data_IF_865294497420
#
_entry.id   IF_865294497420
#
_cell.length_a   1.000
_cell.length_b   1.000
_cell.length_c   1.000
_cell.angle_alpha   90.00
_cell.angle_beta   90.00
_cell.angle_gamma   90.00
#
_symmetry.space_group_name_H-M   'P 1'
#
loop_
_entity.id
_entity.type
_entity.pdbx_description
1 polymer ?
#
# COMPACT_ATOMS: atom_id res chain seq x y z
N UNK A 1 -29.41 3.12 -27.65
CA UNK A 1 -28.36 2.84 -28.70
C UNK A 1 -26.54 3.06 -27.64
N UNK A 2 -26.64 1.80 -27.59
CA UNK A 2 -25.22 1.61 -26.70
C UNK A 2 -23.67 2.51 -28.06
N UNK A 3 -23.49 3.73 -27.24
CA UNK A 3 -22.13 4.48 -27.77
C UNK A 3 -20.67 3.01 -28.14
N UNK A 4 -20.24 2.73 -29.31
CA UNK A 4 -18.85 2.51 -29.51
C UNK A 4 -18.10 3.51 -28.83
N UNK A 5 -17.63 2.84 -27.12
CA UNK A 5 -16.38 3.84 -26.52
C UNK A 5 -15.38 4.24 -27.44
N UNK A 6 -14.81 5.44 -26.78
CA UNK A 6 -13.47 5.96 -27.83
C UNK A 6 -12.27 5.37 -27.02
N UNK A 7 -10.99 4.86 -28.01
CA UNK A 7 -9.89 4.05 -27.41
C UNK A 7 -8.88 4.66 -28.09
N UNK A 8 -7.88 4.52 -26.77
CA UNK A 8 -6.81 5.36 -26.92
C UNK A 8 -5.93 5.52 -28.72
N UNK A 9 -5.92 4.37 -29.33
CA UNK A 9 -5.91 4.64 -30.38
C UNK A 9 -6.71 5.13 -31.47
N UNK A 10 -7.53 5.78 -31.24
CA UNK A 10 -8.80 6.72 -31.67
C UNK A 10 -8.14 8.12 -31.88
N UNK A 11 -7.74 8.60 -30.50
CA UNK A 11 -6.74 9.81 -30.27
C UNK A 11 -5.51 10.31 -30.67
N UNK A 12 -5.16 11.57 -31.32
CA UNK A 12 -3.79 11.50 -31.00
C UNK A 12 -3.14 12.03 -29.79
N UNK A 13 -2.23 11.51 -29.23
CA UNK A 13 -1.43 11.91 -27.97
C UNK A 13 -1.81 13.22 -26.93
N UNK A 14 -1.44 14.42 -27.98
CA UNK A 14 -2.02 15.83 -27.36
C UNK A 14 -3.74 16.03 -26.85
N UNK A 15 -4.69 15.22 -28.09
CA UNK A 15 -6.18 15.28 -27.44
C UNK A 15 -5.93 14.80 -26.30
N UNK A 16 -5.56 13.19 -25.81
CA UNK A 16 -5.36 12.91 -24.70
C UNK A 16 -4.89 13.31 -23.59
N UNK A 17 -3.79 13.80 -23.66
CA UNK A 17 -3.21 14.78 -22.89
C UNK A 17 -4.16 16.00 -22.81
N UNK A 18 -4.58 16.80 -23.26
CA UNK A 18 -5.74 17.87 -23.16
C UNK A 18 -7.02 17.45 -22.20
N UNK A 19 -7.22 15.87 -22.09
CA UNK A 19 -8.15 15.47 -21.50
C UNK A 19 -7.63 15.20 -19.90
N UNK A 20 -6.45 14.60 -19.99
CA UNK A 20 -5.89 14.33 -18.70
C UNK A 20 -5.38 15.29 -17.64
N UNK A 21 -4.95 16.18 -18.41
CA UNK A 21 -4.47 17.40 -17.22
C UNK A 21 -5.11 17.76 -16.06
N UNK A 22 -6.50 18.11 -17.22
CA UNK A 22 -7.77 19.31 -15.97
C UNK A 22 -7.34 18.06 -14.50
N UNK A 23 -7.59 17.16 -15.18
CA UNK A 23 -8.06 16.01 -13.55
C UNK A 23 -7.02 15.72 -12.97
N UNK A 24 -5.73 15.96 -12.97
CA UNK A 24 -4.36 16.38 -12.24
C UNK A 24 -5.04 16.58 -10.89
N UNK A 25 -4.50 16.69 -10.07
CA UNK A 25 -4.15 17.10 -8.78
C UNK A 25 -3.11 18.37 -8.84
N UNK A 26 -3.40 19.76 -8.19
CA UNK A 26 -2.42 20.69 -7.94
C UNK A 26 -2.08 20.70 -6.71
N UNK A 27 -0.97 21.26 -6.30
CA UNK A 27 0.03 21.43 -5.18
C UNK A 27 0.58 22.69 -5.05
N UNK A 28 0.45 23.81 -3.62
CA UNK A 28 0.94 24.53 -3.30
C UNK A 28 3.08 24.83 -3.90
N UNK A 29 3.07 23.65 -3.90
CA UNK A 29 4.65 23.26 -3.74
C UNK A 29 5.33 23.73 -5.27
N UNK A 30 4.32 22.90 -6.35
CA UNK A 30 3.94 22.86 -7.60
C UNK A 30 4.43 24.32 -8.67
N UNK A 31 5.21 24.85 -8.76
CA UNK A 31 6.05 26.10 -9.07
C UNK A 31 5.74 26.11 -11.09
N UNK A 32 6.09 24.86 -11.55
CA UNK A 32 5.82 24.65 -12.93
C UNK A 32 5.38 23.09 -12.78
N UNK A 33 3.89 23.40 -13.42
CA UNK A 33 3.44 21.77 -13.53
C UNK A 33 3.32 21.28 -15.14
N UNK A 34 2.42 20.22 -15.37
CA UNK A 34 2.08 19.65 -16.57
C UNK A 34 2.49 20.54 -17.38
N UNK A 35 3.18 20.15 -18.82
CA UNK A 35 2.94 21.33 -20.33
C UNK A 35 4.31 22.10 -20.76
N UNK A 36 5.50 21.75 -19.56
CA UNK A 36 6.63 22.03 -20.11
C UNK A 36 7.57 20.41 -20.28
N UNK A 37 9.02 20.86 -20.46
CA UNK A 37 9.77 19.46 -20.51
C UNK A 37 9.81 18.90 -18.96
N UNK A 38 9.98 19.74 -17.94
CA UNK A 38 10.37 19.37 -16.93
C UNK A 38 9.57 20.48 -15.89
N UNK A 39 8.79 19.74 -14.60
CA UNK A 39 7.98 19.92 -13.91
C UNK A 39 9.17 20.64 -12.95
N UNK A 40 8.78 22.33 -12.16
CA UNK A 40 9.36 22.56 -11.01
C UNK A 40 8.92 22.45 -9.91
N UNK A 41 9.46 21.63 -8.92
CA UNK A 41 8.65 21.39 -7.70
C UNK A 41 9.70 22.44 -6.41
N UNK A 42 8.94 23.16 -5.54
CA UNK A 42 9.55 23.66 -4.63
C UNK A 42 10.33 22.56 -3.38
N UNK A 43 11.47 22.54 -3.15
CA UNK A 43 12.05 21.66 -2.04
C UNK A 43 12.52 22.65 -0.55
N UNK A 44 11.67 23.60 0.12
CA UNK A 44 11.34 24.45 1.12
C UNK A 44 13.13 23.90 2.22
N UNK A 45 12.88 22.10 2.49
CA UNK A 45 14.01 21.43 3.60
C UNK A 45 15.74 21.85 2.84
N UNK A 46 14.96 21.86 1.55
CA UNK A 46 16.68 21.75 0.94
C UNK A 46 17.14 20.11 0.40
N UNK A 47 15.74 19.28 0.62
CA UNK A 47 16.32 17.70 0.72
C UNK A 47 14.81 17.41 0.15
N UNK A 48 14.39 16.33 -0.19
CA UNK A 48 14.33 15.25 -0.40
C UNK A 48 13.41 13.69 -0.13
N UNK A 49 12.86 13.19 0.09
CA UNK A 49 12.52 11.92 0.05
C UNK A 49 11.80 11.42 -1.38
N UNK A 50 12.16 10.24 -2.07
CA UNK A 50 11.47 10.13 -2.71
C UNK A 50 11.98 8.48 -3.07
N UNK A 51 10.46 7.96 -3.57
CA UNK A 51 10.53 6.62 -4.02
C UNK A 51 9.72 6.51 -5.15
N UNK A 52 10.02 4.94 -5.55
CA UNK A 52 9.10 4.59 -7.12
C UNK A 52 8.68 3.61 -6.90
N UNK A 53 7.09 2.96 -7.61
CA UNK A 53 6.37 1.52 -7.28
C UNK A 53 5.96 1.83 -8.80
N UNK A 54 5.58 0.30 -9.15
CA UNK A 54 5.18 -0.07 -10.72
C UNK A 54 3.99 -0.96 -10.25
N UNK A 55 2.86 -0.32 -10.91
CA UNK A 55 1.82 -1.69 -11.23
C UNK A 55 1.52 -2.37 -12.76
N UNK A 56 1.36 -3.73 -12.61
CA UNK A 56 1.69 -4.32 -13.74
C UNK A 56 0.56 -4.82 -13.98
N UNK A 57 -0.41 -5.01 -15.29
CA UNK A 57 -2.15 -5.70 -15.60
C UNK A 57 -1.53 -7.06 -15.19
N UNK A 58 -1.95 -7.71 -14.71
CA UNK A 58 -1.93 -9.16 -14.63
C UNK A 58 -1.81 -9.99 -13.61
N UNK A 59 -0.50 -8.95 -12.88
CA UNK A 59 0.24 -9.35 -11.50
C UNK A 59 -0.26 -8.59 -10.00
N UNK A 60 -0.09 -6.97 -10.53
CA UNK A 60 -1.07 -6.39 -9.26
C UNK A 60 -2.54 -5.93 -9.34
N UNK A 61 -2.64 -5.66 -10.69
CA UNK A 61 -4.16 -5.42 -10.84
C UNK A 61 -4.74 -6.56 -11.87
N UNK A 62 -6.11 -6.75 -12.53
CA UNK A 62 -6.83 -6.82 -13.20
C UNK A 62 -7.75 -6.44 -14.02
N UNK A 63 -7.40 -5.75 -15.30
CA UNK A 63 -8.81 -4.74 -15.53
C UNK A 63 -10.18 -5.65 -15.92
N UNK A 64 -10.22 -6.88 -15.61
CA UNK A 64 -11.96 -7.32 -15.41
C UNK A 64 -12.21 -6.92 -14.11
N UNK A 65 -11.50 -6.82 -13.00
CA UNK A 65 -12.29 -6.32 -12.19
C UNK A 65 -11.75 -4.70 -11.52
N UNK A 66 -10.38 -3.89 -11.78
CA UNK A 66 -10.34 -2.83 -11.39
C UNK A 66 -10.53 -1.80 -12.85
N UNK A 67 -11.38 -0.95 -12.66
CA UNK A 67 -11.61 0.03 -13.38
C UNK A 67 -10.37 1.19 -13.43
N UNK A 68 -10.29 1.84 -14.89
CA UNK A 68 -8.99 3.38 -14.44
C UNK A 68 -8.94 3.68 -12.99
N UNK A 69 -9.97 3.99 -12.69
CA UNK A 69 -10.03 4.97 -11.31
C UNK A 69 -9.64 3.91 -9.81
N UNK A 70 -9.77 2.95 -10.29
CA UNK A 70 -9.09 1.88 -8.91
C UNK A 70 -7.65 1.95 -9.36
N UNK A 71 -7.30 1.62 -10.55
CA UNK A 71 -5.87 1.85 -11.08
C UNK A 71 -5.03 2.56 -10.26
N UNK A 72 -5.68 4.17 -10.67
CA UNK A 72 -4.73 5.47 -10.20
C UNK A 72 -5.16 5.61 -8.76
N UNK A 73 -6.07 5.45 -8.26
CA UNK A 73 -5.94 5.73 -6.61
C UNK A 73 -5.00 4.46 -6.02
N UNK A 74 -5.00 3.10 -6.22
CA UNK A 74 -3.96 2.53 -5.90
C UNK A 74 -2.70 2.65 -6.28
N UNK A 75 -2.38 2.95 -7.37
CA UNK A 75 -1.16 3.46 -7.93
C UNK A 75 -0.47 4.59 -6.97
N UNK A 76 -1.41 5.95 -6.52
CA UNK A 76 -0.96 6.72 -5.82
C UNK A 76 -0.47 6.29 -4.17
N UNK A 77 -1.91 5.45 -3.24
CA UNK A 77 -1.51 5.04 -1.94
C UNK A 77 -0.35 4.74 -2.13
N UNK A 78 0.02 3.59 -3.21
CA UNK A 78 1.16 2.99 -2.15
C UNK A 78 2.54 3.15 -2.25
N UNK A 79 2.30 4.37 -3.25
CA UNK A 79 4.05 5.72 -3.33
C UNK A 79 3.53 6.47 -2.31
N UNK A 80 2.25 6.85 -2.23
CA UNK A 80 2.20 8.25 -0.84
C UNK A 80 2.83 7.56 0.33
N UNK A 81 2.21 5.95 0.51
CA UNK A 81 2.63 5.40 1.91
C UNK A 81 4.35 5.37 1.97
N UNK A 82 4.63 5.12 1.42
CA UNK A 82 6.68 5.22 1.20
C UNK A 82 6.74 6.24 1.65
N UNK A 83 6.06 7.43 1.34
CA UNK A 83 6.54 8.71 1.38
C UNK A 83 6.26 9.04 3.29
N UNK A 84 4.66 9.09 3.51
CA UNK A 84 4.75 8.87 4.45
C UNK A 84 5.17 8.30 5.60
N UNK A 85 5.92 7.07 5.55
CA UNK A 85 6.80 6.21 5.93
C UNK A 85 7.58 6.40 6.52
N UNK A 86 8.38 7.40 5.65
CA UNK A 86 9.56 8.10 5.89
C UNK A 86 9.22 9.71 6.98
N UNK A 87 7.97 9.89 7.49
CA UNK A 87 7.38 10.93 8.16
C UNK A 87 7.28 12.22 7.17
N UNK A 88 7.71 12.30 6.22
CA UNK A 88 7.36 13.21 5.58
C UNK A 88 5.97 13.85 4.74
N UNK A 89 6.16 14.52 3.93
CA UNK A 89 4.44 14.88 3.55
C UNK A 89 4.63 14.88 1.88
N UNK A 90 3.65 14.37 0.95
CA UNK A 90 3.72 13.94 -0.39
C UNK A 90 3.93 15.26 -0.45
N UNK A 91 4.53 15.16 -1.87
CA UNK A 91 4.25 16.67 -2.96
C UNK A 91 4.44 17.06 -3.86
N UNK A 92 5.19 15.55 -4.74
CA UNK A 92 4.70 15.97 -6.19
C UNK A 92 4.99 14.28 -6.73
N UNK A 93 4.51 14.01 -7.86
CA UNK A 93 4.20 12.70 -8.47
C UNK A 93 4.80 13.01 -10.00
N UNK A 94 5.12 11.95 -10.74
CA UNK A 94 5.15 11.96 -12.09
C UNK A 94 4.92 10.08 -12.58
N UNK A 95 4.04 9.94 -13.14
CA UNK A 95 3.37 8.82 -13.70
C UNK A 95 4.04 8.81 -15.13
N UNK A 96 4.72 7.52 -15.51
CA UNK A 96 4.56 6.81 -16.68
C UNK A 96 3.48 5.59 -17.09
N UNK A 97 2.64 5.68 -17.81
CA UNK A 97 1.77 5.06 -18.19
C UNK A 97 2.14 4.64 -19.42
N UNK A 98 1.89 3.21 -19.87
CA UNK A 98 2.24 2.43 -20.73
C UNK A 98 0.42 1.33 -21.23
N UNK A 99 0.25 1.69 -22.48
CA UNK A 99 -1.19 1.26 -22.23
C UNK A 99 -1.20 0.67 -23.81
N UNK A 100 -2.12 -0.47 -24.17
CA UNK A 100 -2.28 -1.22 -25.59
C UNK A 100 -3.54 0.28 -26.08
N UNK A 101 -3.32 0.28 -27.24
CA UNK A 101 -4.47 1.30 -28.11
C UNK A 101 -6.02 0.70 -28.14
N UNK A 102 -6.32 -0.41 -27.94
CA UNK A 102 -7.83 -0.55 -27.58
C UNK A 102 -8.11 -0.35 -26.41
N UNK A 103 -7.29 0.33 -25.24
CA UNK A 103 -8.16 0.87 -23.76
C UNK A 103 -8.91 1.83 -24.11
N UNK A 104 -10.10 1.67 -23.64
CA UNK A 104 -10.97 3.11 -23.82
C UNK A 104 -10.03 4.38 -23.04
N UNK A 105 -10.22 5.58 -24.15
CA UNK A 105 -10.01 6.83 -23.13
C UNK A 105 -10.40 6.77 -21.75
N UNK A 106 -11.90 7.10 -21.68
CA UNK A 106 -13.05 6.63 -20.30
C UNK A 106 -11.74 6.41 -18.85
N UNK A 107 -11.07 4.95 -19.52
CA UNK A 107 -10.20 4.36 -18.82
C UNK A 107 -9.13 5.37 -18.23
N UNK A 108 -8.46 5.49 -18.97
CA UNK A 108 -7.36 6.59 -18.80
C UNK A 108 -7.75 7.60 -18.17
N UNK A 109 -8.41 8.51 -18.70
CA UNK A 109 -9.24 9.53 -17.49
C UNK A 109 -9.44 9.34 -16.52
N UNK A 110 -10.45 8.16 -16.15
CA UNK A 110 -10.75 7.19 -14.52
C UNK A 110 -9.48 7.33 -13.61
N UNK A 111 -8.16 6.94 -14.71
CA UNK A 111 -7.43 6.76 -13.71
C UNK A 111 -6.70 7.99 -13.26
N UNK A 112 -6.52 9.29 -14.21
CA UNK A 112 -6.16 10.21 -13.78
C UNK A 112 -7.22 10.81 -12.86
N UNK A 113 -8.40 10.55 -12.61
CA UNK A 113 -9.42 11.20 -11.60
C UNK A 113 -8.85 10.08 -10.20
N UNK A 114 -8.37 9.18 -10.44
CA UNK A 114 -8.36 8.33 -9.05
C UNK A 114 -6.81 8.83 -8.65
N UNK A 115 -6.09 9.06 -9.13
CA UNK A 115 -5.05 9.47 -8.39
C UNK A 115 -5.05 11.48 -7.99
N UNK A 116 -5.57 11.54 -8.45
CA UNK A 116 -6.42 12.74 -7.96
C UNK A 116 -6.78 12.54 -6.61
N UNK A 117 -7.74 12.21 -6.52
CA UNK A 117 -8.93 11.88 -5.82
C UNK A 117 -7.97 11.57 -4.36
N UNK A 118 -6.63 10.40 -4.61
CA UNK A 118 -6.16 9.77 -3.45
C UNK A 118 -5.14 10.97 -3.15
N UNK A 119 -4.58 11.62 -3.94
CA UNK A 119 -3.28 12.75 -3.42
C UNK A 119 -3.98 14.16 -2.79
N UNK A 120 -5.11 14.15 -3.48
CA UNK A 120 -5.71 15.77 -3.23
C UNK A 120 -5.68 15.71 -1.51
N UNK A 121 -6.33 15.04 -0.64
CA UNK A 121 -6.78 15.19 1.06
C UNK A 121 -4.79 15.50 1.65
N UNK A 122 -3.23 14.90 0.80
CA UNK A 122 -2.71 15.11 1.13
C UNK A 122 -1.70 16.34 0.53
N UNK A 123 -2.73 17.33 0.27
CA UNK A 123 -1.92 18.09 -0.74
C UNK A 123 -0.74 17.67 -1.99
N UNK A 124 -0.47 16.56 -2.21
CA UNK A 124 0.46 16.32 -3.45
C UNK A 124 -0.30 16.19 -4.56
N UNK A 125 0.56 16.65 -5.84
CA UNK A 125 0.18 16.49 -7.09
C UNK A 125 0.98 16.31 -8.32
N UNK A 126 -0.08 15.55 -9.09
CA UNK A 126 1.11 15.38 -10.59
C UNK A 126 1.26 15.99 -11.31
N UNK A 127 2.46 16.38 -11.44
CA UNK A 127 3.33 17.16 -12.23
C UNK A 127 3.80 16.85 -13.29
N UNK A 128 4.03 15.55 -13.98
CA UNK A 128 4.21 15.32 -15.17
C UNK A 128 4.36 13.89 -15.19
N UNK A 129 4.87 13.13 -16.46
CA UNK A 129 4.80 11.91 -17.17
C UNK A 129 5.10 11.72 -18.16
N UNK A 130 4.93 10.62 -18.15
CA UNK A 130 4.81 9.89 -20.16
C UNK A 130 3.96 8.90 -20.46
N UNK A 131 3.77 8.73 -21.60
CA UNK A 131 2.79 7.86 -22.62
C UNK A 131 3.18 7.46 -22.96
N UNK A 132 3.15 6.01 -23.74
CA UNK A 132 3.48 5.14 -23.79
C UNK A 132 2.87 3.61 -24.62
N UNK A 133 2.82 3.43 -26.01
CA UNK A 133 2.25 2.29 -26.52
C UNK A 133 3.11 0.74 -26.04
N UNK A 134 2.30 0.19 -25.98
CA UNK A 134 3.02 -1.58 -25.22
C UNK A 134 1.12 -2.52 -25.10
N UNK A 135 1.27 -3.59 -24.63
CA UNK A 135 0.52 -4.78 -25.09
C UNK A 135 -0.09 -4.70 -23.60
N UNK A 136 0.32 -4.60 -22.46
CA UNK A 136 -0.37 -4.69 -21.16
C UNK A 136 -0.08 -2.62 -20.21
N UNK A 137 -1.09 -2.63 -20.16
CA UNK A 137 -0.60 -1.41 -18.84
C UNK A 137 -0.09 -1.51 -17.78
N UNK A 138 1.31 -0.65 -17.57
CA UNK A 138 2.04 -0.71 -16.97
C UNK A 138 2.10 0.78 -16.40
N UNK A 139 1.65 0.88 -15.32
CA UNK A 139 1.47 2.21 -14.36
C UNK A 139 2.63 2.29 -13.77
N UNK A 140 4.07 3.10 -13.84
CA UNK A 140 5.28 3.70 -12.76
C UNK A 140 5.02 4.55 -12.12
N UNK A 141 4.92 4.77 -10.87
CA UNK A 141 4.89 6.12 -10.44
C UNK A 141 6.27 6.47 -9.75
N UNK A 142 6.64 7.69 -9.87
CA UNK A 142 7.42 8.43 -8.87
C UNK A 142 7.42 9.15 -7.66
N UNK A 143 7.53 9.20 -6.49
CA UNK A 143 7.29 10.60 -5.33
C UNK A 143 7.83 11.46 -4.94
N UNK A 144 8.03 12.15 -5.11
CA UNK A 144 8.79 13.09 -4.01
C UNK A 144 7.90 13.84 -3.03
N UNK A 145 8.47 13.81 -1.40
CA UNK A 145 8.37 13.90 -0.23
C UNK A 145 9.08 15.38 0.52
N UNK A 146 8.55 15.87 0.98
CA UNK A 146 8.87 17.31 2.09
C UNK A 146 8.97 16.66 3.54
N UNK A 147 10.17 16.76 3.94
CA UNK A 147 10.39 15.87 5.83
C UNK A 147 9.83 17.68 6.47
N UNK A 148 9.86 18.79 5.56
CA UNK A 148 9.49 19.75 6.74
C UNK A 148 10.32 20.24 7.57
N UNK A 149 12.10 19.91 7.69
CA UNK A 149 12.83 20.14 8.76
C UNK A 149 12.89 18.64 9.51
N UNK A 150 12.01 17.84 8.92
CA UNK A 150 11.79 16.78 10.26
C UNK A 150 12.98 15.72 9.95
N UNK A 151 13.41 15.25 11.02
CA UNK A 151 14.89 14.23 10.57
C UNK A 151 13.85 12.63 9.86
N UNK A 152 14.31 12.29 8.73
CA UNK A 152 13.41 10.59 8.10
C UNK A 152 13.24 9.48 9.57
N UNK A 153 12.50 9.30 9.49
CA UNK A 153 12.30 7.66 10.01
C UNK A 153 12.40 6.65 9.75
N UNK A 154 13.48 5.78 9.66
CA UNK A 154 14.34 5.07 8.82
C UNK A 154 13.74 3.87 9.81
N UNK A 155 13.65 2.08 9.22
CA UNK A 155 13.52 1.14 9.30
C UNK A 155 14.36 0.70 10.48
N UNK A 156 15.33 1.55 10.88
CA UNK A 156 17.05 1.23 11.71
C UNK A 156 16.99 2.02 12.88
N UNK A 157 15.90 2.17 13.43
CA UNK A 157 16.13 3.23 14.62
C UNK A 157 15.25 2.48 15.89
N UNK A 158 14.77 1.27 15.74
CA UNK A 158 13.77 0.49 16.67
C UNK A 158 14.87 -0.09 17.89
N UNK A 159 14.69 0.26 18.93
CA UNK A 159 14.99 0.06 20.20
C UNK A 159 14.61 -1.22 21.13
N UNK A 160 15.19 -1.93 22.14
CA UNK A 160 14.89 -2.65 23.06
C UNK A 160 14.31 -2.16 24.19
N UNK A 161 12.73 -2.13 24.29
CA UNK A 161 11.83 -1.19 25.49
C UNK A 161 10.77 -0.38 24.54
N UNK A 162 10.80 -0.31 23.20
CA UNK A 162 10.10 0.39 22.46
C UNK A 162 8.87 -0.44 22.13
N UNK A 163 7.60 0.17 21.68
CA UNK A 163 6.17 -0.27 21.59
C UNK A 163 6.25 -0.67 19.78
N UNK A 164 5.86 -1.21 19.57
CA UNK A 164 5.19 -1.59 18.03
C UNK A 164 3.77 -1.53 18.21
N UNK A 165 3.64 -0.22 17.40
CA UNK A 165 2.16 -0.16 16.83
C UNK A 165 2.21 -0.03 15.82
N UNK A 166 0.56 -0.45 15.36
CA UNK A 166 0.15 -0.29 13.99
C UNK A 166 -0.92 0.58 13.61
N UNK A 167 -0.70 1.57 12.70
CA UNK A 167 -2.18 2.41 12.05
C UNK A 167 -2.90 1.78 10.49
N UNK A 168 -3.91 1.25 10.75
CA UNK A 168 -4.85 0.79 9.42
C UNK A 168 -5.40 -0.81 10.09
N UNK A 169 -5.43 -1.12 9.10
CA UNK A 169 -6.06 -2.50 8.85
C UNK A 169 -5.10 -3.45 8.26
N UNK A 170 -5.16 -4.58 8.60
CA UNK A 170 -4.12 -5.78 8.10
C UNK A 170 -5.31 -6.78 7.24
N UNK A 171 -5.06 -7.96 6.19
CA UNK A 171 -5.30 -8.82 5.96
C UNK A 171 -6.39 -8.43 4.53
N UNK A 172 -7.27 -6.84 5.10
CA UNK A 172 -8.38 -6.82 4.19
C UNK A 172 -8.20 -7.10 2.17
N UNK A 173 -6.85 -6.01 2.02
CA UNK A 173 -6.67 -6.08 0.73
C UNK A 173 -6.41 -7.99 -0.27
N UNK A 174 -5.44 -8.61 0.92
CA UNK A 174 -5.71 -10.17 0.90
C UNK A 174 -6.68 -10.64 0.50
N UNK A 175 -7.86 -10.53 1.93
CA UNK A 175 -9.27 -10.87 1.96
C UNK A 175 -10.02 -11.14 0.70
N UNK A 176 -9.99 -9.70 0.19
CA UNK A 176 -10.80 -8.97 -0.96
C UNK A 176 -10.51 -9.60 -2.34
N UNK A 177 -8.82 -9.74 -2.66
CA UNK A 177 -8.75 -11.16 -4.15
C UNK A 177 -8.94 -11.85 -3.91
N UNK A 178 -8.42 -12.37 -2.93
CA UNK A 178 -9.04 -14.37 -2.48
C UNK A 178 -10.39 -14.35 -2.76
N UNK A 179 -11.64 -13.03 -2.60
CA UNK A 179 -12.87 -13.32 -2.83
C UNK A 179 -13.21 -13.39 -4.07
N UNK A 180 -12.30 -12.12 -5.02
CA UNK A 180 -12.74 -11.82 -6.37
C UNK A 180 -11.59 -12.93 -6.98
N UNK A 181 -11.13 -13.83 -7.09
CA UNK A 181 -10.31 -14.99 -7.37
C UNK A 181 -10.89 -15.99 -7.52
N UNK A 182 -11.99 -15.86 -6.65
CA UNK A 182 -12.75 -17.34 -6.06
C UNK A 182 -13.91 -16.81 -6.81
N UNK A 183 -14.46 -16.10 -7.67
CA UNK A 183 -15.48 -15.55 -8.04
C UNK A 183 -16.87 -15.23 -6.92
N UNK A 184 -16.40 -14.63 -5.76
CA UNK A 184 -17.34 -14.60 -4.49
C UNK A 184 -17.05 -13.19 -4.25
N UNK A 185 -16.86 -11.92 -4.92
CA UNK A 185 -16.84 -11.04 -4.26
C UNK A 185 -18.15 -10.38 -3.94
N UNK A 186 -19.38 -10.60 -3.99
CA UNK A 186 -20.26 -10.62 -3.85
C UNK A 186 -20.42 -10.43 -2.21
N UNK A 187 -20.22 -11.16 -1.77
CA UNK A 187 -20.05 -11.69 -0.56
C UNK A 187 -19.43 -10.33 0.46
N UNK A 188 -18.42 -9.89 0.50
CA UNK A 188 -17.69 -8.99 1.14
C UNK A 188 -17.41 -7.59 0.18
N UNK A 189 -18.46 -6.62 -0.03
CA UNK A 189 -17.96 -5.49 -1.18
C UNK A 189 -17.03 -4.51 -0.28
N UNK A 190 -16.91 -4.65 1.63
CA UNK A 190 -15.89 -3.33 1.81
C UNK A 190 -14.66 -4.47 1.41
N UNK A 191 -14.12 -5.87 1.66
CA UNK A 191 -13.10 -6.19 1.34
C UNK A 191 -12.69 -6.08 -0.25
N UNK A 192 -13.35 -6.29 -1.24
CA UNK A 192 -13.25 -6.45 -2.44
C UNK A 192 -12.74 -4.56 -2.46
N UNK A 193 -13.43 -3.57 -2.01
CA UNK A 193 -13.02 -2.69 -2.56
C UNK A 193 -11.89 -2.38 -2.03
N UNK A 194 -11.48 -2.99 -0.94
CA UNK A 194 -10.05 -2.36 0.54
C UNK A 194 -8.69 -3.25 -0.91
N UNK A 195 -9.23 -4.01 -1.50
CA UNK A 195 -7.87 -4.90 -2.48
C UNK A 195 -7.98 -3.36 -3.92
N UNK A 196 -9.31 -3.21 -4.13
CA UNK A 196 -9.25 -2.08 -5.66
C UNK A 196 -8.94 -1.45 -4.81
N UNK A 197 -8.65 -0.28 -3.67
CA UNK A 197 -8.46 0.74 -3.48
C UNK A 197 -8.20 1.09 -1.78
N UNK A 198 -6.86 0.57 -1.89
CA UNK A 198 -7.01 0.27 0.05
C UNK A 198 -6.48 2.31 0.28
N UNK A 199 -6.84 2.08 1.67
CA UNK A 199 -7.34 3.32 2.39
C UNK A 199 -6.35 3.34 3.77
N UNK A 200 -5.35 3.34 3.25
CA UNK A 200 -4.78 3.49 4.84
C UNK A 200 -4.36 5.06 5.19
N UNK A 201 -4.34 5.19 6.66
CA UNK A 201 -3.91 6.83 7.35
C UNK A 201 -3.11 7.39 6.94
N UNK A 202 -3.23 7.62 5.56
CA UNK A 202 -1.65 8.00 5.15
C UNK A 202 -0.87 9.63 6.04
N UNK A 203 -1.61 10.21 6.74
CA UNK A 203 -1.74 11.35 7.43
C UNK A 203 -1.15 10.82 8.68
N UNK A 204 -1.22 10.29 9.18
CA UNK A 204 -0.25 9.29 10.24
C UNK A 204 0.93 9.13 10.49
N UNK A 205 1.87 9.08 9.30
CA UNK A 205 3.41 9.20 9.25
C UNK A 205 4.05 10.11 9.71
N UNK A 206 3.26 11.79 9.17
CA UNK A 206 4.39 12.55 9.74
C UNK A 206 3.60 12.79 10.99
N UNK A 207 2.64 12.40 11.60
CA UNK A 207 2.41 12.75 13.07
C UNK A 207 2.97 11.34 13.89
N UNK A 208 3.32 10.20 13.30
CA UNK A 208 4.29 9.37 13.73
C UNK A 208 5.90 9.88 13.94
N UNK A 209 6.20 10.59 13.38
CA UNK A 209 7.80 11.15 13.11
C UNK A 209 7.43 12.37 14.36
N UNK A 210 6.32 13.19 13.91
CA UNK A 210 6.26 14.37 15.17
C UNK A 210 6.18 13.78 16.50
N UNK A 211 5.57 12.75 16.77
CA UNK A 211 5.31 11.59 18.13
C UNK A 211 6.72 11.08 18.76
N UNK A 212 8.03 10.93 17.73
CA UNK A 212 9.13 10.53 17.94
C UNK A 212 9.54 9.13 18.03
N UNK A 213 8.37 9.08 16.30
CA UNK A 213 8.99 7.12 16.11
C UNK A 213 9.97 6.88 16.16
N UNK A 214 10.78 6.08 16.71
CA UNK A 214 11.93 5.43 16.81
C UNK A 214 12.37 4.91 14.67
N UNK A 215 11.43 3.69 14.42
CA UNK A 215 11.67 3.18 12.83
C UNK A 215 9.80 3.60 12.85
N UNK A 216 9.86 3.03 11.11
CA UNK A 216 8.47 3.07 10.56
C UNK A 216 8.70 2.63 9.25
N UNK A 217 7.43 1.98 8.47
CA UNK A 217 7.53 1.58 7.12
C UNK A 217 5.92 1.50 7.11
N UNK A 218 5.76 1.11 5.87
CA UNK A 218 4.42 0.53 5.52
C UNK A 218 4.68 -0.98 5.42
N UNK A 219 3.07 -1.54 5.19
CA UNK A 219 2.61 -2.98 5.31
C UNK A 219 2.32 -2.72 3.97
N UNK A 220 3.25 -3.07 3.22
CA UNK A 220 2.58 -3.68 1.46
C UNK A 220 3.16 -5.40 0.93
N UNK A 221 3.93 -5.74 1.75
CA UNK A 221 4.09 -7.57 1.75
C UNK A 221 3.78 -8.01 2.85
N UNK A 222 3.48 -7.88 3.56
CA UNK A 222 2.48 -8.57 4.84
C UNK A 222 3.40 -8.62 6.27
N UNK A 223 2.65 -8.16 7.29
CA UNK A 223 3.13 -7.50 8.13
C UNK A 223 4.38 -8.64 9.11
N UNK A 224 4.20 -9.79 8.90
CA UNK A 224 5.85 -10.72 9.33
C UNK A 224 6.53 -10.19 8.77
N UNK A 225 6.66 -10.47 6.95
CA UNK A 225 8.04 -10.05 6.25
C UNK A 225 8.29 -8.54 6.50
N UNK A 226 7.27 -7.56 6.97
CA UNK A 226 7.71 -6.01 6.67
C UNK A 226 8.54 -5.59 8.42
N UNK A 227 7.71 -6.31 9.27
CA UNK A 227 8.14 -6.35 10.85
C UNK A 227 9.70 -6.67 10.30
N UNK A 228 9.71 -7.79 9.35
CA UNK A 228 10.97 -8.24 9.90
C UNK A 228 12.25 -7.66 9.09
N UNK A 229 11.82 -6.71 8.12
CA UNK A 229 13.09 -5.72 7.77
C UNK A 229 12.80 -4.62 9.12
N UNK A 230 12.05 -4.34 9.43
CA UNK A 230 12.38 -3.31 10.85
C UNK A 230 13.46 -4.13 11.38
N UNK A 231 12.76 -5.32 12.41
CA UNK A 231 14.06 -6.04 12.81
C UNK A 231 15.48 -6.21 12.62
N UNK A 232 15.70 -6.59 11.22
CA UNK A 232 17.00 -6.68 10.81
C UNK A 232 17.88 -5.63 10.52
N UNK A 233 17.02 -4.52 10.57
CA UNK A 233 17.79 -3.37 10.21
C UNK A 233 18.17 -2.89 11.41
N UNK A 234 16.83 -2.80 12.41
CA UNK A 234 17.79 -2.92 13.77
C UNK A 234 18.20 -3.18 14.51
N UNK A 235 18.61 -4.70 13.96
CA UNK A 235 19.01 -5.53 14.98
C UNK A 235 18.73 -6.15 16.28
N UNK A 236 17.11 -6.51 16.21
CA UNK A 236 16.33 -6.23 17.29
C UNK A 236 15.46 -7.41 16.88
N UNK A 237 14.18 -7.64 17.58
CA UNK A 237 13.59 -8.54 17.74
C UNK A 237 11.94 -7.63 18.05
N UNK A 238 10.92 -7.69 16.96
CA UNK A 238 9.86 -7.22 17.26
C UNK A 238 8.88 -8.13 17.47
N UNK A 239 8.37 -8.20 18.56
CA UNK A 239 7.94 -9.43 19.31
C UNK A 239 6.08 -9.32 19.10
N UNK A 240 5.51 -9.87 18.68
CA UNK A 240 4.00 -9.07 18.28
C UNK A 240 3.47 -9.76 19.09
N UNK A 241 2.23 -9.07 19.90
CA UNK A 241 1.39 -10.06 20.35
C UNK A 241 -0.08 -10.31 19.59
N UNK A 242 -0.32 -11.63 19.37
CA UNK A 242 -1.63 -12.33 18.19
C UNK A 242 -2.68 -11.59 19.00
N UNK A 243 -3.10 -11.78 20.25
CA UNK A 243 -4.33 -10.75 20.66
C UNK A 243 -5.01 -9.78 20.43
N UNK A 244 -3.90 -8.76 20.32
CA UNK A 244 -3.84 -7.49 19.92
C UNK A 244 -4.70 -7.16 18.07
N UNK A 245 -4.25 -8.46 17.41
CA UNK A 245 -4.67 -8.41 16.28
C UNK A 245 -6.19 -9.47 16.32
N UNK A 246 -6.58 -9.46 16.97
CA UNK A 246 -8.16 -9.96 16.81
C UNK A 246 -9.22 -9.57 16.16
N UNK A 247 -9.42 -8.54 16.28
CA UNK A 247 -10.25 -7.43 15.63
C UNK A 247 -9.77 -7.54 13.70
N UNK A 248 -8.65 -7.73 13.75
CA UNK A 248 -8.58 -7.80 11.95
C UNK A 248 -8.41 -8.95 11.96
N UNK A 249 -8.53 -9.68 12.77
CA UNK A 249 -9.06 -11.95 11.90
C UNK A 249 -10.23 -11.65 12.19
N UNK A 250 -11.13 -10.85 13.37
CA UNK A 250 -12.74 -10.92 13.75
C UNK A 250 -13.28 -10.52 12.03
N UNK A 251 -12.75 -9.31 11.60
CA UNK A 251 -13.21 -8.98 10.06
C UNK A 251 -13.37 -9.63 9.33
N UNK A 252 -12.24 -10.46 9.09
CA UNK A 252 -11.92 -11.14 7.80
C UNK A 252 -12.76 -13.06 7.93
N UNK A 253 -13.37 -13.50 8.94
CA UNK A 253 -13.64 -14.51 9.09
C UNK A 253 -15.03 -14.95 8.50
N UNK A 254 -16.01 -13.94 8.22
CA UNK A 254 -16.90 -14.46 7.40
C UNK A 254 -16.39 -14.15 5.58
N UNK A 255 -15.52 -13.76 5.66
CA UNK A 255 -15.08 -14.45 4.38
C UNK A 255 -14.28 -15.19 3.83
N UNK A 256 -13.39 -15.71 5.33
CA UNK A 256 -12.24 -16.91 5.09
C UNK A 256 -13.45 -18.12 5.35
N UNK A 257 -14.63 -17.83 6.05
CA UNK A 257 -15.33 -19.02 6.04
C UNK A 257 -16.11 -18.89 4.71
N UNK A 258 -16.66 -17.87 3.72
CA UNK A 258 -17.25 -18.23 2.58
C UNK A 258 -16.57 -18.98 1.01
N UNK A 259 -15.24 -18.98 1.52
CA UNK A 259 -13.80 -19.61 1.06
C UNK A 259 -13.51 -21.02 1.30
N UNK A 260 -13.90 -21.17 2.13
CA UNK A 260 -14.06 -22.95 3.15
C UNK A 260 -14.49 -23.69 2.07
N UNK A 261 -13.17 -24.88 1.42
CA UNK A 261 -13.26 -25.69 0.05
C UNK A 261 -12.65 -25.48 -1.38
N UNK A 262 -11.87 -24.12 -1.17
CA UNK A 262 -11.51 -23.36 -2.08
C UNK A 262 -10.22 -23.22 -1.84
N UNK A 263 -9.44 -24.12 -2.75
CA UNK A 263 -8.05 -23.97 -2.65
C UNK A 263 -7.81 -22.89 -3.26
N UNK A 264 -7.24 -21.90 -2.82
CA UNK A 264 -6.81 -20.68 -3.45
C UNK A 264 -5.48 -21.02 -4.20
N UNK A 265 -4.91 -19.79 -4.81
CA UNK A 265 -3.59 -19.74 -5.40
C UNK A 265 -2.47 -19.70 -4.41
N UNK A 266 -2.93 -19.12 -3.11
CA UNK A 266 -1.81 -19.53 -2.12
C UNK A 266 -1.25 -20.65 -1.54
N UNK A 267 -0.76 -21.28 -1.90
CA UNK A 267 -0.76 -22.87 -1.56
C UNK A 267 -0.63 -23.39 0.03
N UNK A 268 -1.36 -24.03 0.33
CA UNK A 268 -1.48 -24.80 1.27
C UNK A 268 -2.75 -26.02 0.86
N UNK A 269 -1.69 -27.24 0.87
CA UNK A 269 -2.60 -28.57 -0.01
C UNK A 269 -2.85 -29.53 1.98
N UNK A 270 -4.32 -29.12 2.29
CA UNK A 270 -4.85 -30.36 2.81
C UNK A 270 -5.08 -29.63 4.27
N UNK A 271 -6.19 -29.37 4.39
CA UNK A 271 -7.34 -30.24 5.24
C UNK A 271 -8.82 -29.94 5.06
N UNK A 272 -9.74 -31.05 6.02
CA UNK A 272 -10.95 -30.49 5.39
C UNK A 272 -12.17 -29.03 5.90
N UNK A 273 -12.37 -29.10 5.03
CA UNK A 273 -13.82 -27.68 5.65
C UNK A 273 -14.14 -27.34 6.85
N UNK A 274 -13.46 -27.14 8.20
CA UNK A 274 -14.04 -27.27 9.18
C UNK A 274 -13.17 -25.48 9.31
N UNK A 275 -14.28 -25.44 10.71
CA UNK A 275 -13.89 -23.46 11.42
C UNK A 275 -12.44 -23.60 11.67
N UNK A 276 -11.73 -24.24 11.98
CA UNK A 276 -10.39 -24.14 12.25
C UNK A 276 -9.46 -23.40 11.10
N UNK A 277 -10.34 -24.35 9.73
CA UNK A 277 -9.70 -23.23 8.44
C UNK A 277 -10.03 -22.61 8.43
N UNK A 278 -11.02 -21.49 8.18
CA UNK A 278 -11.43 -20.70 8.51
C UNK A 278 -10.28 -19.51 9.02
N UNK A 279 -10.23 -19.74 10.44
CA UNK A 279 -9.97 -19.43 11.61
C UNK A 279 -8.14 -18.84 10.87
N UNK A 280 -7.55 -20.23 10.92
CA UNK A 280 -6.29 -20.03 10.10
C UNK A 280 -5.38 -19.43 8.89
N UNK A 281 -6.82 -19.52 8.14
CA UNK A 281 -7.28 -18.45 6.88
C UNK A 281 -7.19 -17.02 7.18
N UNK A 282 -7.84 -16.73 8.12
CA UNK A 282 -8.37 -15.28 8.47
C UNK A 282 -6.54 -14.81 8.92
N UNK A 283 -6.23 -15.58 10.04
CA UNK A 283 -4.88 -15.19 10.43
C UNK A 283 -3.81 -15.16 9.57
N UNK A 284 -4.19 -15.92 8.33
CA UNK A 284 -2.85 -15.75 7.77
C UNK A 284 -2.77 -14.45 6.65
N UNK A 285 -3.92 -14.26 6.43
CA UNK A 285 -4.23 -12.92 5.93
C UNK A 285 -3.69 -11.93 6.88
N UNK A 286 -3.65 -11.86 8.35
CA UNK A 286 -3.74 -10.90 8.56
C UNK A 286 -1.94 -10.85 8.71
N UNK A 287 -1.70 -11.68 9.30
CA UNK A 287 -0.18 -12.08 9.46
C UNK A 287 0.84 -11.33 7.86
N UNK A 288 0.29 -12.80 6.94
CA UNK A 288 0.79 -12.49 5.83
C UNK A 288 0.65 -11.60 4.20
N UNK A 289 -0.78 -10.89 4.42
CA UNK A 289 -1.52 -10.65 3.50
C UNK A 289 -0.88 -9.27 3.24
N UNK A 290 -0.36 -8.51 1.87
CA UNK A 290 0.06 -7.41 1.06
C UNK A 290 -0.80 -6.90 0.93
N UNK A 291 -0.68 -5.06 0.73
CA UNK A 291 -1.68 -4.53 -0.18
C UNK A 291 -2.39 -3.79 0.68
N UNK A 292 -2.25 -3.51 2.10
CA UNK A 292 -3.12 -3.11 2.62
C UNK A 292 -2.17 -1.64 3.27
N UNK A 293 -0.80 -1.52 3.04
CA UNK A 293 -0.29 -0.42 3.25
C UNK A 293 -0.67 0.73 4.62
N UNK A 294 -1.01 -0.31 5.55
CA UNK A 294 -0.88 0.65 6.65
C UNK A 294 0.31 0.87 7.76
N UNK A 295 0.55 1.44 8.26
CA UNK A 295 2.09 2.30 8.78
C UNK A 295 2.31 1.19 10.13
N UNK A 296 3.36 0.49 10.09
CA UNK A 296 4.00 -0.31 11.20
C UNK A 296 5.06 0.88 11.84
N UNK A 297 5.16 0.68 13.23
CA UNK A 297 6.06 2.16 13.66
C UNK A 297 6.68 1.22 15.33
N UNK A 298 7.56 1.83 15.33
CA UNK A 298 8.11 1.34 16.96
C UNK A 298 8.06 3.16 17.52
N UNK A 299 7.98 3.49 18.59
CA UNK A 299 7.50 4.35 19.72
C UNK A 299 8.28 4.28 20.94
N UNK A 300 9.06 5.19 21.74
CA UNK A 300 9.49 4.83 23.09
C UNK A 300 8.37 4.43 24.23
N UNK A 301 8.85 3.68 25.11
CA UNK A 301 7.85 2.81 25.89
C UNK A 301 7.26 4.16 26.61
N UNK A 302 7.44 5.17 26.72
CA UNK A 302 6.85 6.59 27.48
C UNK A 302 6.06 7.62 26.35
N UNK A 303 6.27 7.22 25.03
CA UNK A 303 5.55 7.90 23.80
C UNK A 303 3.93 8.29 24.02
N UNK A 304 3.30 8.84 23.85
CA UNK A 304 2.00 9.02 23.62
C UNK A 304 1.52 8.31 22.56
N UNK A 305 0.82 7.62 21.75
CA UNK A 305 0.84 6.93 20.40
C UNK A 305 -0.47 7.95 19.57
N UNK A 306 -0.07 8.51 18.51
CA UNK A 306 -0.84 9.21 18.34
C UNK A 306 -2.08 8.59 17.71
N UNK A 307 -2.85 9.48 17.26
CA UNK A 307 -4.10 8.95 16.70
C UNK A 307 -4.24 7.73 15.50
N UNK A 308 -4.83 6.84 16.03
CA UNK A 308 -4.97 6.01 14.63
C UNK A 308 -4.24 4.80 14.61
N UNK A 309 -2.79 4.74 15.71
CA UNK A 309 -2.14 3.85 16.16
C UNK A 309 -2.54 3.33 17.23
N UNK A 310 -1.88 1.63 17.88
CA UNK A 310 -2.48 0.79 18.57
C UNK A 310 -1.10 -0.11 18.69
N UNK A 311 -1.11 -0.31 20.15
CA UNK A 311 -0.03 -0.87 20.36
C UNK A 311 -0.30 -2.67 19.89
N UNK A 312 0.70 -3.30 19.44
CA UNK A 312 0.51 -4.67 18.64
C UNK A 312 1.80 -5.39 18.90
N UNK A 313 2.87 -5.12 19.98
CA UNK A 313 3.92 -5.96 20.42
C UNK A 313 4.80 -4.76 21.20
N UNK A 314 6.28 -5.49 21.31
CA UNK A 314 6.89 -4.58 21.90
C UNK A 314 8.50 -5.26 21.07
N UNK A 315 9.54 -4.10 21.16
CA UNK A 315 10.96 -4.18 21.00
C UNK A 315 11.58 -5.09 21.81
N UNK A 316 12.31 -6.16 21.25
CA UNK A 316 13.39 -6.58 22.38
C UNK A 316 14.47 -7.30 21.92
N UNK A 317 15.69 -7.07 22.76
CA UNK A 317 17.13 -7.56 22.11
C UNK A 317 17.16 -8.69 21.06
N UNK A 318 17.89 -9.05 20.41
CA UNK A 318 18.12 -9.67 19.54
C UNK A 318 18.57 -11.21 20.67
N UNK A 319 18.03 -12.48 19.86
CA UNK A 319 18.03 -13.34 20.73
C UNK A 319 18.74 -14.52 20.26
N UNK A 320 18.49 -15.69 20.28
CA UNK A 320 19.35 -17.05 20.22
C UNK A 320 19.19 -17.23 18.45
N UNK A 321 18.19 -17.00 17.95
CA UNK A 321 17.83 -16.76 16.65
C UNK A 321 18.08 -15.81 15.96
N UNK A 322 18.63 -14.62 16.48
CA UNK A 322 18.77 -13.25 16.20
C UNK A 322 17.88 -11.92 15.87
N UNK A 323 17.99 -11.23 15.03
CA UNK A 323 16.77 -10.15 14.86
C UNK A 323 16.04 -11.05 13.76
N UNK A 324 14.60 -10.43 14.19
CA UNK A 324 13.44 -10.90 13.54
C UNK A 324 12.16 -10.73 14.38
N UNK A 325 11.25 -11.43 13.81
CA UNK A 325 9.72 -11.01 14.42
C UNK A 325 9.26 -12.55 15.36
N UNK A 326 8.40 -12.53 16.22
CA UNK A 326 8.42 -13.23 16.90
C UNK A 326 6.79 -13.02 17.42
N UNK A 327 5.78 -14.35 17.63
CA UNK A 327 4.89 -14.05 18.38
C UNK A 327 4.65 -14.66 19.49
N UNK A 328 4.46 -13.51 20.74
CA UNK A 328 4.38 -14.26 21.58
C UNK A 328 5.50 -15.16 22.23
N UNK A 329 6.87 -14.49 21.78
CA UNK A 329 8.54 -15.17 22.27
C UNK A 329 8.73 -16.25 21.15
N UNK A 330 7.96 -16.80 20.18
CA UNK A 330 7.49 -17.62 19.70
C UNK A 330 7.97 -17.51 18.03
N UNK A 331 9.14 -18.05 16.94
CA UNK A 331 9.47 -17.80 15.62
C UNK A 331 7.99 -17.93 14.88
N UNK A 332 7.82 -17.42 14.22
CA UNK A 332 6.31 -17.55 13.31
C UNK A 332 6.58 -18.78 12.49
N UNK A 333 5.82 -19.73 11.97
CA UNK A 333 5.78 -21.29 11.50
C UNK A 333 5.46 -20.76 10.12
N UNK A 334 4.74 -19.63 10.15
CA UNK A 334 4.23 -19.49 8.81
C UNK A 334 4.85 -18.50 7.40
N UNK A 335 4.63 -18.67 5.98
CA UNK A 335 5.34 -17.62 5.45
C UNK A 335 5.20 -16.10 5.59
N UNK A 336 6.44 -15.23 5.72
CA UNK A 336 6.33 -14.26 6.19
C UNK A 336 5.31 -13.46 5.11
N UNK A 337 5.10 -13.37 3.74
CA UNK A 337 4.40 -12.69 3.28
C UNK A 337 4.89 -12.98 1.43
N UNK A 338 4.53 -11.82 0.84
CA UNK A 338 4.65 -11.66 -0.78
C UNK A 338 6.11 -11.44 -1.18
N UNK A 339 6.60 -12.39 -2.23
CA UNK A 339 7.10 -12.25 -2.95
C UNK A 339 7.86 -12.29 -4.37
N UNK A 340 7.83 -11.31 -5.07
CA UNK A 340 7.89 -11.14 -6.44
C UNK A 340 8.24 -12.37 -7.15
N UNK A 341 9.08 -12.55 -6.68
CA UNK A 341 10.21 -13.54 -7.58
C UNK A 341 9.89 -14.84 -7.41
N UNK A 342 9.65 -15.63 -6.43
CA UNK A 342 9.07 -16.58 -5.57
C UNK A 342 7.72 -16.97 -5.15
N UNK A 343 6.68 -16.37 -6.43
CA UNK A 343 5.10 -16.78 -5.83
C UNK A 343 4.61 -17.37 -6.84
#
# INVERSE_FOLDING_TARGET
VSETPLLVRDVPEEALLARIFPLLPTAPTTLVGPGDDCAVVAAPDGRYVVSTDVLVEDRHFRRRWSSGYDVGWRAAVQNLADVVSMGARPAALVVSLVMPGDLPVDWVTGLARGLADACTPLGAAVVGGDLSGGDQVVVAVTVHGDLEGRAPVLRSGARPGDVVALAGSLGRSAAGLALLDAGRGHVDDALVAAYLRPDPPLAAGPAAADAGATAMMDVSDGLLRDAGRIARASGAVLDLAPATLGADRDRLRAAAXALAGHAGAAGDAGDAPGAGAAEDRAEGWVLSGGEDHALLATFPAHATLPAGFRAIGIVRPADDDGAGVRLDGAVPHRAPGWDHFRA
#
